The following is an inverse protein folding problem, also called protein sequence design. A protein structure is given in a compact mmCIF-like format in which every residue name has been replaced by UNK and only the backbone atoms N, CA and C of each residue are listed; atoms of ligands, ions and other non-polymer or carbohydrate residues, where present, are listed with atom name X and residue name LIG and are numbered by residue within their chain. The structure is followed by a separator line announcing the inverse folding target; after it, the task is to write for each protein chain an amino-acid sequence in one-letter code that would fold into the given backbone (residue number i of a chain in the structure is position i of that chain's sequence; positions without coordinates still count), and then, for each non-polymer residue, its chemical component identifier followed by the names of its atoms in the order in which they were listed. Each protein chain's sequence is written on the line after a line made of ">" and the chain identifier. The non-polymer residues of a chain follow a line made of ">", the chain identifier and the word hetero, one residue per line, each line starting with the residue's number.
data_IF_266533293214
#
_entry.id   IF_266533293214
#
_cell.length_a   1.000
_cell.length_b   1.000
_cell.length_c   1.000
_cell.angle_alpha   90.00
_cell.angle_beta   90.00
_cell.angle_gamma   90.00
#
_symmetry.space_group_name_H-M   'P 1'
#
loop_
_entity.id
_entity.type
_entity.pdbx_description
1 polymer ?
#
# COMPACT_ATOMS: atom_id res chain seq x y z
N UNK A 1 -9.73 -21.26 -48.83
CA UNK A 1 -8.01 -21.45 -48.34
C UNK A 1 -7.57 -20.57 -46.73
N UNK A 2 -7.67 -21.09 -45.96
CA UNK A 2 -8.00 -20.62 -44.34
C UNK A 2 -7.07 -20.31 -44.07
N UNK A 3 -6.56 -19.11 -43.38
CA UNK A 3 -5.04 -18.84 -42.65
C UNK A 3 -5.53 -19.04 -40.96
N UNK A 4 -4.99 -20.03 -40.87
CA UNK A 4 -5.17 -20.46 -38.79
C UNK A 4 -4.03 -19.54 -38.54
N UNK A 5 -4.25 -18.48 -37.37
CA UNK A 5 -3.13 -18.04 -36.83
C UNK A 5 -3.05 -18.69 -35.37
N UNK A 6 -2.35 -19.64 -35.07
CA UNK A 6 -1.78 -19.96 -33.95
C UNK A 6 -1.20 -19.04 -32.42
N UNK A 7 -1.29 -19.17 -31.36
CA UNK A 7 -1.15 -18.32 -30.50
C UNK A 7 -0.03 -19.03 -29.19
N UNK A 8 1.39 -18.90 -29.89
CA UNK A 8 2.34 -18.51 -28.68
C UNK A 8 3.43 -18.03 -28.48
N UNK A 9 3.63 -18.11 -27.21
CA UNK A 9 4.52 -16.52 -26.21
C UNK A 9 3.86 -15.63 -25.82
N UNK A 10 3.44 -15.73 -24.78
CA UNK A 10 3.76 -15.05 -23.36
C UNK A 10 4.65 -15.82 -22.64
N UNK A 11 5.89 -15.66 -22.57
CA UNK A 11 6.84 -16.20 -21.28
C UNK A 11 6.89 -15.39 -19.85
N UNK A 12 6.52 -15.99 -19.16
CA UNK A 12 6.33 -15.82 -17.86
C UNK A 12 7.39 -15.28 -17.44
N UNK A 13 8.23 -13.79 -17.23
CA UNK A 13 9.06 -13.40 -16.34
C UNK A 13 8.95 -13.74 -14.89
N UNK A 14 9.62 -15.15 -14.36
CA UNK A 14 10.48 -15.26 -13.53
C UNK A 14 10.75 -14.11 -12.98
N UNK A 15 10.28 -13.39 -12.02
CA UNK A 15 11.10 -12.39 -10.81
C UNK A 15 12.07 -13.46 -9.79
N UNK A 16 13.08 -13.32 -9.72
CA UNK A 16 13.68 -13.51 -8.56
C UNK A 16 14.08 -12.58 -8.11
N UNK A 17 13.36 -12.69 -6.74
CA UNK A 17 14.25 -11.78 -5.43
C UNK A 17 15.42 -12.44 -4.87
N UNK A 18 16.58 -11.92 -4.95
CA UNK A 18 17.51 -12.27 -4.20
C UNK A 18 17.26 -12.63 -3.08
N UNK A 19 17.45 -13.63 -1.90
CA UNK A 19 17.52 -14.04 -0.12
C UNK A 19 18.76 -13.27 0.12
N UNK A 20 18.91 -12.29 0.64
CA UNK A 20 19.79 -11.61 1.62
C UNK A 20 19.60 -12.18 3.02
N UNK A 21 20.37 -13.23 3.66
CA UNK A 21 20.37 -13.30 4.89
C UNK A 21 21.31 -12.84 5.75
N UNK A 22 20.52 -11.90 6.46
CA UNK A 22 21.31 -11.06 7.70
C UNK A 22 21.42 -11.50 8.74
N UNK A 23 21.77 -12.38 9.72
CA UNK A 23 21.88 -12.61 11.16
C UNK A 23 21.98 -11.57 12.09
N UNK A 24 20.94 -11.39 13.21
CA UNK A 24 20.82 -10.75 14.11
C UNK A 24 22.09 -9.95 15.01
N UNK A 25 22.16 -8.78 15.24
CA UNK A 25 23.52 -8.97 16.53
C UNK A 25 22.80 -8.63 17.25
N UNK A 26 23.96 -9.69 18.58
CA UNK A 26 23.52 -9.64 19.91
C UNK A 26 24.82 -8.81 20.54
N UNK A 27 24.26 -8.21 21.21
CA UNK A 27 24.91 -7.17 22.28
C UNK A 27 24.17 -6.93 23.51
N UNK A 28 24.28 -7.19 24.78
CA UNK A 28 23.79 -6.75 26.06
C UNK A 28 24.41 -5.47 26.43
N UNK A 29 23.65 -4.15 26.62
CA UNK A 29 23.94 -3.50 27.36
C UNK A 29 22.90 -2.88 28.77
N UNK A 30 23.73 -3.40 30.05
CA UNK A 30 23.18 -2.92 30.91
C UNK A 30 22.60 -1.12 31.74
N UNK A 31 21.65 -1.10 31.66
CA UNK A 31 21.05 0.33 31.98
C UNK A 31 21.39 0.17 33.43
N UNK A 32 22.52 1.32 33.50
CA UNK A 32 22.30 2.42 34.87
C UNK A 32 21.87 3.88 34.92
N UNK A 33 20.99 4.09 35.94
CA UNK A 33 20.18 4.87 36.16
C UNK A 33 20.51 6.60 35.88
N UNK A 34 20.58 7.76 35.89
CA UNK A 34 20.04 9.12 36.04
C UNK A 34 21.10 10.06 34.78
N UNK A 35 20.41 10.54 34.01
CA UNK A 35 20.13 11.98 33.49
C UNK A 35 19.00 13.09 32.89
N UNK A 36 18.12 13.45 34.04
CA UNK A 36 17.14 14.09 33.96
C UNK A 36 17.50 15.62 34.07
N UNK A 37 18.25 15.55 33.28
CA UNK A 37 19.11 16.84 33.17
C UNK A 37 19.62 17.37 31.83
N UNK A 38 19.00 16.81 30.70
CA UNK A 38 19.26 17.34 29.20
C UNK A 38 18.22 18.06 28.27
N UNK A 39 16.87 17.68 28.90
CA UNK A 39 16.45 17.94 27.67
C UNK A 39 16.00 19.84 27.16
N UNK A 40 16.83 20.94 28.02
CA UNK A 40 16.28 21.92 27.27
C UNK A 40 17.53 22.75 26.76
N UNK A 41 18.52 21.91 26.58
CA UNK A 41 19.84 22.91 25.90
C UNK A 41 19.55 22.04 24.33
N UNK A 42 18.93 20.61 24.11
CA UNK A 42 18.68 20.22 22.68
C UNK A 42 17.68 20.97 21.65
N UNK A 43 16.88 21.27 22.40
CA UNK A 43 15.55 22.55 21.31
C UNK A 43 16.18 23.76 20.56
N UNK A 44 17.57 24.20 21.29
CA UNK A 44 17.77 25.38 20.76
C UNK A 44 18.81 25.49 19.76
N UNK A 45 19.69 24.26 20.00
CA UNK A 45 20.49 23.88 19.14
C UNK A 45 20.28 23.46 17.66
N UNK A 46 18.92 22.85 17.29
CA UNK A 46 18.27 22.00 16.06
C UNK A 46 17.57 23.09 15.34
N UNK A 47 17.37 24.13 15.89
CA UNK A 47 15.99 25.14 15.42
C UNK A 47 17.49 26.15 14.95
N UNK A 48 18.86 26.68 15.28
CA UNK A 48 19.64 26.94 14.36
C UNK A 48 20.39 26.40 13.55
N UNK A 49 20.60 25.16 13.46
CA UNK A 49 21.28 24.47 12.52
C UNK A 49 20.53 24.45 11.14
N UNK A 50 18.66 24.83 10.95
CA UNK A 50 18.22 24.64 10.06
C UNK A 50 18.02 25.92 9.42
N UNK A 51 18.40 27.13 10.15
CA UNK A 51 18.49 28.36 10.31
C UNK A 51 19.90 28.47 9.10
N UNK A 52 20.81 27.95 9.57
CA UNK A 52 22.38 28.39 8.93
C UNK A 52 22.86 27.69 7.54
N UNK A 53 22.14 26.46 7.20
CA UNK A 53 22.09 25.56 6.28
C UNK A 53 20.83 25.45 5.66
N UNK A 54 21.16 27.03 4.53
CA UNK A 54 19.94 26.80 3.66
C UNK A 54 20.16 25.55 2.50
N UNK A 55 18.95 24.51 2.54
CA UNK A 55 19.22 23.40 1.74
C UNK A 55 19.44 23.65 0.30
N UNK A 56 20.93 22.96 -0.52
CA UNK A 56 21.46 23.42 -1.38
C UNK A 56 20.05 23.64 -2.14
N UNK A 57 20.15 25.36 -2.55
CA UNK A 57 19.40 26.15 -3.53
C UNK A 57 19.27 25.59 -5.37
N UNK A 58 19.93 24.42 -5.54
CA UNK A 58 19.94 23.74 -6.91
C UNK A 58 19.86 22.02 -6.97
N UNK A 59 19.29 21.85 -5.74
CA UNK A 59 18.46 20.41 -6.06
C UNK A 59 17.51 20.31 -7.07
N UNK A 60 17.83 20.86 -8.43
CA UNK A 60 16.66 20.24 -9.64
C UNK A 60 15.74 19.35 -8.54
N UNK A 61 14.72 19.74 -8.61
CA UNK A 61 13.60 18.48 -7.85
C UNK A 61 13.75 17.07 -9.10
N UNK A 62 14.13 16.36 -8.61
CA UNK A 62 13.79 15.19 -9.46
C UNK A 62 12.64 14.56 -9.11
N UNK A 63 11.89 14.70 -10.55
CA UNK A 63 10.26 14.54 -10.75
C UNK A 63 10.07 12.82 -10.89
N UNK A 64 9.31 12.44 -10.16
CA UNK A 64 9.24 10.92 -10.68
C UNK A 64 9.02 9.98 -8.98
N UNK A 65 8.42 9.36 -8.91
CA UNK A 65 7.58 8.07 -7.82
C UNK A 65 9.10 7.58 -7.24
N UNK A 66 9.98 7.98 -6.07
CA UNK A 66 11.24 7.36 -5.60
C UNK A 66 10.52 5.89 -5.02
N UNK A 67 11.65 5.07 -5.27
CA UNK A 67 11.78 3.58 -4.94
C UNK A 67 11.18 3.54 -3.55
N UNK A 68 11.58 4.44 -2.97
CA UNK A 68 11.47 4.60 -0.93
C UNK A 68 10.37 5.65 -1.20
N UNK A 69 9.66 5.43 -1.51
CA UNK A 69 8.59 6.71 -1.32
C UNK A 69 8.03 6.77 0.27
N UNK A 70 8.28 8.56 0.81
CA UNK A 70 8.46 8.75 2.21
C UNK A 70 6.87 7.89 2.56
N UNK A 71 6.74 7.00 3.61
CA UNK A 71 5.59 6.37 3.90
C UNK A 71 5.12 7.68 5.10
N UNK A 72 3.32 7.82 4.85
CA UNK A 72 2.94 8.57 5.79
C UNK A 72 3.10 8.14 7.21
N UNK A 73 3.18 8.25 8.24
CA UNK A 73 2.75 7.85 9.85
C UNK A 73 1.25 8.02 10.32
N UNK A 74 0.64 6.71 10.30
CA UNK A 74 -0.62 6.43 10.64
C UNK A 74 -0.77 6.19 11.64
N UNK A 75 0.15 6.55 12.77
CA UNK A 75 0.08 6.46 14.13
C UNK A 75 -0.49 5.61 15.02
N UNK A 76 -2.15 4.85 14.09
CA UNK A 76 -2.90 3.97 14.45
C UNK A 76 -3.95 3.42 13.47
N UNK A 77 -2.93 2.08 13.52
CA UNK A 77 -3.43 1.51 11.91
C UNK A 77 -4.64 0.95 12.24
N UNK A 78 -5.62 0.45 13.18
CA UNK A 78 -6.90 0.01 13.29
C UNK A 78 -8.16 1.22 13.11
N UNK A 79 -7.73 2.40 12.64
CA UNK A 79 -8.71 3.58 11.99
C UNK A 79 -8.66 2.96 10.38
N UNK A 80 -7.82 2.66 9.84
CA UNK A 80 -8.13 1.96 8.37
C UNK A 80 -8.96 0.92 8.36
N UNK A 81 -9.56 0.26 9.14
CA UNK A 81 -10.18 -1.01 9.42
C UNK A 81 -11.68 -0.30 8.55
N UNK A 82 -12.45 -1.60 7.70
CA UNK A 82 -13.37 -0.99 7.26
C UNK A 82 -13.28 -1.30 5.66
N UNK A 83 -14.48 -0.52 4.65
CA UNK A 83 -14.74 -0.69 3.74
C UNK A 83 -14.11 0.75 3.14
N UNK A 84 -13.01 0.36 1.78
CA UNK A 84 -12.44 1.37 1.24
C UNK A 84 -12.77 1.23 -0.38
N UNK A 85 -13.18 2.18 -0.94
CA UNK A 85 -13.88 2.29 -2.36
C UNK A 85 -12.82 3.05 -3.38
N UNK A 86 -11.99 2.12 -4.44
CA UNK A 86 -11.17 2.63 -5.35
C UNK A 86 -11.67 3.49 -5.93
N UNK A 87 -11.33 4.83 -5.85
CA UNK A 87 -11.57 6.57 -6.97
C UNK A 87 -10.70 6.44 -7.86
N UNK A 88 -9.48 6.40 -8.04
CA UNK A 88 -8.54 6.41 -8.94
C UNK A 88 -7.48 6.25 -8.46
N UNK A 89 -6.66 5.22 -10.05
CA UNK A 89 -5.25 4.92 -9.76
C UNK A 89 -4.22 5.29 -10.89
N UNK A 90 -2.84 5.60 -10.31
CA UNK A 90 -2.01 5.62 -11.26
C UNK A 90 -0.82 4.81 -11.79
N UNK A 91 -0.58 3.91 -13.05
CA UNK A 91 0.30 2.88 -13.20
C UNK A 91 1.49 3.39 -14.13
N UNK A 92 1.63 4.59 -13.77
CA UNK A 92 2.51 5.10 -14.26
C UNK A 92 2.41 5.61 -16.08
N UNK A 93 2.99 6.24 -16.71
CA UNK A 93 3.37 6.71 -18.27
C UNK A 93 2.87 5.86 -19.50
N UNK A 94 3.82 4.96 -18.88
CA UNK A 94 4.16 3.72 -20.03
C UNK A 94 3.30 2.43 -19.95
N UNK A 95 2.43 2.54 -18.57
CA UNK A 95 1.48 1.18 -18.79
C UNK A 95 0.74 1.49 -19.36
N UNK A 96 0.34 0.51 -21.10
CA UNK A 96 -1.17 -0.54 -21.49
C UNK A 96 -1.70 -1.15 -20.51
N UNK A 97 -2.03 -0.25 -19.73
CA UNK A 97 -2.68 -0.74 -18.41
C UNK A 97 -3.54 -1.30 -18.18
N UNK A 98 -3.89 -2.62 -18.12
CA UNK A 98 -5.13 -3.29 -17.97
C UNK A 98 -6.42 -2.91 -17.98
N UNK A 99 -7.62 -3.04 -18.82
CA UNK A 99 -8.63 -1.93 -18.61
C UNK A 99 -9.17 -2.14 -17.19
N UNK A 100 -9.92 -0.61 -17.08
CA UNK A 100 -9.69 -0.32 -15.59
C UNK A 100 -10.77 -0.77 -15.30
N UNK A 101 -10.60 -1.14 -13.89
CA UNK A 101 -11.34 -2.02 -12.75
C UNK A 101 -12.27 -1.52 -12.24
N UNK A 102 -13.77 -2.26 -12.57
CA UNK A 102 -14.71 -1.83 -11.82
C UNK A 102 -15.14 -2.03 -11.11
N UNK A 103 -15.97 -1.23 -10.28
CA UNK A 103 -16.60 -1.04 -8.91
C UNK A 103 -15.44 -2.19 -7.92
N UNK A 104 -14.49 -1.46 -7.81
CA UNK A 104 -13.32 -1.95 -7.15
C UNK A 104 -13.57 -1.15 -6.25
N UNK A 105 -13.08 -2.20 -4.55
CA UNK A 105 -13.59 -1.55 -3.18
C UNK A 105 -12.45 -2.81 -2.28
N UNK A 106 -11.72 -2.04 -1.26
CA UNK A 106 -10.66 -3.02 -0.24
C UNK A 106 -11.52 -3.07 1.08
N UNK A 107 -11.70 -4.13 1.67
CA UNK A 107 -12.08 -4.29 3.00
C UNK A 107 -10.38 -4.74 3.91
N UNK A 108 -10.32 -3.83 4.99
CA UNK A 108 -9.39 -4.02 6.06
C UNK A 108 -10.02 -4.89 7.21
N UNK A 109 -9.96 -5.95 7.85
CA UNK A 109 -10.27 -6.60 8.69
C UNK A 109 -9.20 -6.50 9.76
N UNK A 110 -8.85 -6.28 10.75
CA UNK A 110 -8.08 -6.03 12.07
C UNK A 110 -8.31 -7.78 12.00
N UNK A 111 -6.70 -7.96 12.78
CA UNK A 111 -6.76 -10.03 13.60
C UNK A 111 -6.50 -9.81 14.27
N UNK A 112 -5.40 -9.25 15.24
CA UNK A 112 -4.44 -8.82 15.84
C UNK A 112 -3.86 -7.50 15.83
N UNK A 113 -3.43 -6.88 17.70
CA UNK A 113 -2.54 -5.20 17.12
C UNK A 113 -0.69 -6.18 17.83
N UNK A 114 -0.07 -5.52 17.83
CA UNK A 114 1.60 -5.72 17.85
C UNK A 114 2.01 -4.38 18.37
N UNK A 115 2.57 -4.39 20.01
CA UNK A 115 3.28 -3.26 20.33
C UNK A 115 4.83 -3.29 19.83
N UNK A 116 5.66 -2.14 19.54
CA UNK A 116 7.12 -1.91 19.05
C UNK A 116 7.23 -0.95 18.18
N UNK A 117 8.42 -0.56 17.66
CA UNK A 117 8.81 0.24 16.74
C UNK A 117 9.39 -0.80 15.65
N UNK A 118 8.92 -0.37 14.43
CA UNK A 118 7.46 -0.20 14.88
C UNK A 118 6.27 -1.01 15.33
N UNK A 119 5.18 -0.33 15.64
CA UNK A 119 4.04 -1.09 16.50
C UNK A 119 3.37 -1.73 15.33
N UNK A 120 2.41 -2.27 15.17
CA UNK A 120 1.11 -2.18 14.19
C UNK A 120 -0.13 -3.05 14.09
N UNK A 121 -0.54 -3.71 13.03
CA UNK A 121 -1.47 -4.00 13.07
C UNK A 121 -1.83 -5.43 12.34
N UNK A 122 -2.03 -6.29 12.56
CA UNK A 122 -2.42 -7.53 11.66
C UNK A 122 -3.49 -7.34 10.61
N UNK A 123 -3.86 -7.65 9.76
CA UNK A 123 -5.19 -7.07 8.86
C UNK A 123 -5.30 -8.26 7.63
N UNK A 124 -6.67 -9.03 7.64
CA UNK A 124 -6.88 -9.41 6.41
C UNK A 124 -7.17 -8.34 5.46
N UNK A 125 -6.76 -7.88 4.04
CA UNK A 125 -6.80 -6.81 3.43
C UNK A 125 -7.72 -7.72 2.25
N UNK A 126 -8.15 -7.43 1.88
CA UNK A 126 -9.37 -8.27 0.48
C UNK A 126 -9.68 -6.94 -0.20
N UNK A 127 -9.32 -7.20 -1.76
CA UNK A 127 -9.90 -6.32 -2.74
C UNK A 127 -10.64 -7.04 -3.89
N UNK A 128 -12.36 -6.47 -3.67
CA UNK A 128 -12.63 -7.20 -4.79
C UNK A 128 -13.09 -6.44 -5.98
N UNK A 129 -13.30 -6.96 -7.44
CA UNK A 129 -13.23 -5.82 -8.50
C UNK A 129 -14.00 -6.79 -9.71
N UNK A 130 -14.58 -6.15 -10.83
CA UNK A 130 -15.02 -6.50 -11.82
C UNK A 130 -13.64 -6.13 -12.99
N UNK A 131 -13.14 -7.34 -13.81
CA UNK A 131 -12.54 -6.98 -14.98
C UNK A 131 -12.64 -7.93 -16.00
N UNK A 132 -12.02 -7.54 -17.48
CA UNK A 132 -12.33 -8.68 -18.52
C UNK A 132 -13.43 -8.15 -19.17
N UNK A 133 -12.81 -8.92 -20.66
CA UNK A 133 -14.36 -8.96 -20.97
C UNK A 133 -15.55 -9.94 -20.72
N UNK A 134 -16.85 -8.84 -20.38
CA UNK A 134 -18.25 -9.82 -19.10
C UNK A 134 -17.89 -9.24 -17.33
N UNK A 135 -16.78 -8.26 -17.29
CA UNK A 135 -16.76 -8.06 -15.91
C UNK A 135 -17.32 -9.23 -14.98
N UNK A 136 -16.04 -9.91 -15.47
CA UNK A 136 -16.12 -10.98 -14.41
C UNK A 136 -15.65 -10.79 -12.87
N UNK A 137 -16.08 -11.30 -11.74
CA UNK A 137 -15.69 -10.46 -10.29
C UNK A 137 -14.39 -11.70 -9.61
N UNK A 138 -13.87 -10.60 -9.40
CA UNK A 138 -12.31 -11.32 -9.33
C UNK A 138 -12.23 -10.38 -7.43
N UNK A 139 -11.36 -11.20 -6.50
CA UNK A 139 -10.60 -11.24 -5.63
C UNK A 139 -9.15 -11.42 -5.68
N UNK A 140 -8.83 -10.70 -4.48
CA UNK A 140 -7.42 -10.06 -4.19
C UNK A 140 -7.54 -10.60 -2.62
N UNK A 141 -6.33 -11.21 -2.47
CA UNK A 141 -6.52 -11.53 -0.45
C UNK A 141 -5.38 -11.56 -0.16
N UNK A 142 -4.96 -10.82 0.69
CA UNK A 142 -3.62 -10.32 1.52
C UNK A 142 -3.71 -10.36 3.27
N UNK A 143 -3.06 -11.33 4.00
CA UNK A 143 -2.28 -11.42 5.04
C UNK A 143 -1.39 -10.18 5.01
N UNK A 144 -1.92 -9.21 5.74
CA UNK A 144 -0.70 -7.94 5.67
C UNK A 144 -0.63 -7.55 7.04
N UNK A 145 0.70 -7.07 6.99
CA UNK A 145 0.79 -6.27 8.47
C UNK A 145 0.95 -4.83 7.93
N UNK A 146 -0.05 -3.92 8.76
CA UNK A 146 0.25 -2.80 8.55
C UNK A 146 0.60 -2.06 10.16
N UNK A 147 1.92 -0.93 9.59
CA UNK A 147 2.49 -0.70 10.24
C UNK A 147 2.65 0.74 10.45
N UNK A 148 2.66 1.38 11.69
CA UNK A 148 2.62 3.36 12.57
C UNK A 148 3.33 3.40 11.46
N UNK A 149 4.43 3.31 11.20
CA UNK A 149 5.27 3.94 9.98
C UNK A 149 4.43 3.91 8.48
N UNK A 150 3.18 3.41 8.06
CA UNK A 150 2.52 3.91 6.94
C UNK A 150 3.27 2.18 6.11
N UNK A 151 3.81 1.34 6.25
CA UNK A 151 4.06 0.40 5.61
C UNK A 151 2.81 -0.52 5.77
N UNK A 152 2.40 -1.28 4.44
CA UNK A 152 1.81 -2.45 4.50
C UNK A 152 2.22 -3.57 3.62
N UNK A 153 2.94 -4.56 4.64
CA UNK A 153 3.62 -5.69 3.94
C UNK A 153 2.83 -7.50 4.15
N UNK A 154 2.85 -7.79 3.35
CA UNK A 154 1.97 -9.32 2.86
C UNK A 154 2.50 -9.74 2.11
N UNK A 155 1.14 -10.79 2.07
CA UNK A 155 1.45 -12.74 1.31
C UNK A 155 0.07 -11.99 -0.08
N UNK A 156 0.45 -12.05 -1.03
CA UNK A 156 -0.92 -12.36 -2.30
C UNK A 156 -1.42 -13.13 -2.31
N UNK A 157 -2.98 -14.04 -1.96
CA UNK A 157 -3.69 -14.94 -2.93
C UNK A 157 -4.32 -14.20 -3.53
N UNK A 158 -4.68 -15.10 -4.87
CA UNK A 158 -5.67 -14.36 -5.98
C UNK A 158 -6.16 -15.51 -6.15
N UNK A 159 -7.69 -15.15 -6.61
CA UNK A 159 -8.63 -16.26 -7.25
C UNK A 159 -8.43 -16.51 -8.59
N UNK A 160 -7.44 -15.77 -9.53
CA UNK A 160 -7.37 -15.92 -11.22
C UNK A 160 -5.65 -16.57 -10.57
N UNK A 161 -5.50 -17.33 -11.53
CA UNK A 161 -4.68 -18.16 -12.23
C UNK A 161 -3.24 -18.83 -11.28
N UNK A 162 -4.50 -19.56 -11.14
CA UNK A 162 -3.57 -21.25 -10.35
C UNK A 162 -2.27 -20.86 -9.45
N UNK A 163 -2.46 -20.06 -8.76
CA UNK A 163 -0.96 -19.31 -7.90
C UNK A 163 -0.71 -20.44 -6.90
N UNK A 164 -0.01 -21.77 -7.25
CA UNK A 164 0.26 -22.66 -6.13
C UNK A 164 0.63 -21.86 -4.71
N UNK A 165 1.42 -20.78 -5.07
CA UNK A 165 2.48 -20.14 -3.83
C UNK A 165 1.84 -18.51 -4.00
N UNK A 166 1.54 -18.06 -2.04
CA UNK A 166 1.74 -16.25 -2.13
C UNK A 166 2.69 -15.77 -2.87
N UNK A 167 2.31 -14.40 -2.87
CA UNK A 167 3.32 -13.48 -3.43
C UNK A 167 3.52 -12.51 -2.71
N UNK A 168 4.52 -11.86 -2.09
CA UNK A 168 4.63 -11.04 -1.16
C UNK A 168 4.81 -9.76 -1.95
N UNK A 169 3.97 -9.03 -1.27
CA UNK A 169 3.84 -7.58 -1.41
C UNK A 169 4.26 -6.86 -0.71
N UNK A 170 5.10 -5.53 -0.71
CA UNK A 170 4.86 -3.89 -0.19
C UNK A 170 4.21 -2.63 -0.58
N UNK A 171 3.54 -2.63 -0.22
CA UNK A 171 3.13 -1.15 -0.61
C UNK A 171 3.62 -0.27 0.88
N UNK A 172 3.11 1.05 0.45
CA UNK A 172 3.11 1.90 1.55
C UNK A 172 1.72 3.22 1.72
N UNK A 173 1.48 3.98 2.42
CA UNK A 173 0.56 4.57 2.52
C UNK A 173 1.05 6.02 2.63
N UNK A 174 0.45 6.47 1.75
CA UNK A 174 1.60 8.04 1.59
C UNK A 174 0.66 9.29 2.05
N UNK A 175 -0.10 8.67 2.42
CA UNK A 175 -1.44 9.72 2.32
C UNK A 175 -2.72 9.19 3.13
N UNK A 176 -3.02 9.10 4.68
CA UNK A 176 -4.44 9.02 4.72
C UNK A 176 -5.13 10.26 6.01
N UNK A 177 -6.07 10.29 6.17
CA UNK A 177 -7.02 10.97 7.25
C UNK A 177 -7.83 9.84 7.76
N UNK A 178 -7.86 8.89 7.80
CA UNK A 178 -8.83 7.82 7.89
C UNK A 178 -10.22 7.71 7.68
N UNK A 179 -10.63 8.96 7.71
CA UNK A 179 -12.01 9.25 7.57
C UNK A 179 -12.89 9.46 5.90
N UNK A 180 -11.75 9.33 5.38
CA UNK A 180 -12.29 10.47 4.18
C UNK A 180 -11.68 9.73 3.27
N UNK A 181 -10.05 9.84 2.69
CA UNK A 181 -9.06 9.04 1.56
C UNK A 181 -8.08 8.47 2.51
N UNK A 182 -7.47 7.37 1.36
CA UNK A 182 -6.75 6.87 1.75
C UNK A 182 -5.76 6.88 0.14
N UNK A 183 -4.23 7.05 0.46
CA UNK A 183 -3.60 6.90 -0.96
C UNK A 183 -2.28 5.93 -0.35
N UNK A 184 -2.15 4.98 -1.36
CA UNK A 184 -1.37 4.05 -1.50
C UNK A 184 -0.50 3.81 -2.32
N UNK A 185 0.80 3.33 -2.26
CA UNK A 185 1.77 3.58 -3.13
C UNK A 185 2.54 2.02 -3.27
N UNK A 186 2.70 1.36 -4.50
CA UNK A 186 3.30 0.18 -4.27
C UNK A 186 4.33 0.59 -6.04
N UNK A 187 5.76 -0.13 -5.69
CA UNK A 187 6.49 -0.02 -6.84
C UNK A 187 6.42 -1.65 -7.75
N UNK A 188 6.24 -1.67 -8.92
CA UNK A 188 5.99 -3.07 -10.10
C UNK A 188 7.39 -3.15 -10.01
N UNK A 189 8.13 -2.35 -10.96
CA UNK A 189 9.45 -2.28 -10.85
C UNK A 189 10.68 -1.41 -10.85
N UNK A 190 11.31 -1.78 -9.67
CA UNK A 190 12.31 -0.92 -9.50
C UNK A 190 13.55 -0.54 -10.62
N UNK A 191 13.92 0.57 -10.50
CA UNK A 191 15.47 1.14 -11.23
C UNK A 191 16.21 1.72 -10.27
N UNK A 192 16.75 0.85 -9.70
CA UNK A 192 18.02 1.16 -8.50
C UNK A 192 19.03 1.95 -9.00
N UNK A 193 19.18 1.90 -10.26
CA UNK A 193 20.54 2.63 -11.05
C UNK A 193 19.57 4.49 -10.86
N UNK A 194 18.83 4.50 -10.99
CA UNK A 194 17.91 6.01 -10.60
C UNK A 194 17.59 6.49 -9.52
N UNK A 195 16.90 5.47 -8.69
CA UNK A 195 16.37 5.63 -7.62
C UNK A 195 15.06 5.61 -7.70
N UNK A 196 14.43 5.56 -8.61
CA UNK A 196 12.61 5.81 -9.31
C UNK A 196 12.31 4.17 -9.12
N UNK A 197 11.10 4.20 -9.35
CA UNK A 197 9.88 3.34 -9.87
C UNK A 197 9.57 3.31 -11.03
N UNK A 198 10.10 2.33 -12.12
CA UNK A 198 9.82 2.70 -13.13
C UNK A 198 8.33 2.61 -13.79
N UNK A 199 7.65 1.12 -12.69
CA UNK A 199 6.30 0.86 -12.82
C UNK A 199 5.67 1.08 -11.57
N UNK A 200 5.76 2.36 -11.11
CA UNK A 200 4.70 2.53 -10.03
C UNK A 200 3.37 2.05 -10.31
N UNK A 201 2.76 2.13 -9.00
CA UNK A 201 0.92 1.89 -8.70
C UNK A 201 0.48 2.93 -7.62
N UNK A 202 0.19 3.65 -7.74
CA UNK A 202 -0.03 4.39 -7.05
C UNK A 202 -2.31 4.03 -6.45
N UNK A 203 -2.84 3.87 -5.59
CA UNK A 203 -4.63 3.25 -5.41
C UNK A 203 -4.79 4.78 -4.86
N UNK A 204 -6.13 5.58 -5.00
CA UNK A 204 -6.82 6.42 -4.24
C UNK A 204 -7.83 5.73 -4.09
N UNK A 205 -8.09 5.70 -2.38
CA UNK A 205 -9.31 4.88 -1.59
C UNK A 205 -10.11 6.06 -1.05
N UNK A 206 -11.42 6.05 -0.91
CA UNK A 206 -12.36 6.62 0.05
C UNK A 206 -13.19 5.95 0.40
N UNK A 207 -14.01 6.38 1.55
CA UNK A 207 -14.65 5.68 2.67
C UNK A 207 -16.33 5.89 2.09
N UNK A 208 -16.35 6.52 1.08
CA UNK A 208 -17.79 6.75 0.57
C UNK A 208 -18.03 6.24 -1.12
N UNK A 209 -19.01 5.36 -1.18
CA UNK A 209 -18.71 4.93 -2.93
C UNK A 209 -18.43 6.41 -3.50
N UNK A 210 -17.34 6.43 -5.00
CA UNK A 210 -17.32 7.07 -5.84
C UNK A 210 -18.46 8.13 -6.73
N UNK A 211 -19.26 6.55 -6.74
CA UNK A 211 -20.85 7.36 -7.14
C UNK A 211 -21.60 7.77 -6.65
N UNK A 212 -21.55 7.69 -5.57
CA UNK A 212 -22.74 8.36 -4.73
C UNK A 212 -22.23 9.58 -3.77
N UNK A 213 -21.07 10.13 -4.45
CA UNK A 213 -20.21 11.46 -3.93
C UNK A 213 -20.82 12.60 -4.95
N UNK A 214 -20.93 13.66 -4.18
CA UNK A 214 -21.35 15.26 -4.76
C UNK A 214 -20.39 15.26 -5.81
N UNK A 215 -20.38 16.25 -6.80
CA UNK A 215 -19.03 17.00 -7.01
C UNK A 215 -18.01 17.71 -6.33
N UNK A 216 -19.18 18.49 -5.42
CA UNK A 216 -18.21 18.90 -4.31
C UNK A 216 -16.97 18.16 -3.74
N UNK A 217 -17.46 17.12 -2.86
CA UNK A 217 -16.74 15.91 -2.11
C UNK A 217 -15.46 15.07 -3.20
N UNK A 218 -16.10 14.68 -4.81
CA UNK A 218 -14.78 14.80 -5.52
C UNK A 218 -14.08 15.80 -5.86
N UNK A 219 -14.17 16.95 -5.74
CA UNK A 219 -13.47 17.78 -5.86
C UNK A 219 -12.45 17.86 -4.66
N UNK A 220 -12.91 17.94 -3.19
CA UNK A 220 -11.90 17.98 -1.85
C UNK A 220 -11.12 16.37 -2.06
N UNK A 221 -11.28 15.72 -2.64
CA UNK A 221 -10.54 14.49 -3.05
C UNK A 221 -9.47 14.64 -3.70
N UNK A 222 -9.96 15.61 -5.04
CA UNK A 222 -8.59 15.79 -6.06
C UNK A 222 -7.70 16.61 -5.69
N UNK A 223 -8.05 17.55 -4.70
CA UNK A 223 -7.04 18.16 -3.84
C UNK A 223 -5.97 17.82 -2.58
N UNK A 224 -6.56 16.85 -2.15
CA UNK A 224 -5.71 15.82 -1.10
C UNK A 224 -5.16 14.76 -2.04
N UNK A 225 -5.50 14.28 -3.60
CA UNK A 225 -4.07 13.71 -4.52
C UNK A 225 -3.56 14.69 -4.81
N UNK A 226 -3.55 15.81 -5.20
CA UNK A 226 -2.77 17.03 -5.78
C UNK A 226 -1.49 16.83 -4.44
N UNK A 227 -2.19 17.45 -3.29
CA UNK A 227 -1.32 18.01 -1.94
C UNK A 227 -0.30 16.57 -1.34
N UNK A 228 -1.14 15.38 -1.78
CA UNK A 228 -0.10 14.15 -1.23
C UNK A 228 0.84 13.53 -2.70
N UNK A 229 1.00 13.91 -3.99
CA UNK A 229 1.40 13.36 -5.04
C UNK A 229 2.41 14.40 -5.54
N UNK A 230 2.01 15.74 -5.20
CA UNK A 230 2.81 17.00 -5.43
C UNK A 230 4.46 16.92 -5.79
N UNK A 231 5.08 15.67 -4.16
CA UNK A 231 6.41 15.49 -4.36
C UNK A 231 6.67 15.12 -5.43
N UNK A 232 6.27 13.84 -5.96
CA UNK A 232 6.50 13.09 -6.87
C UNK A 232 6.56 13.53 -8.93
N UNK A 233 5.67 15.17 -8.93
CA UNK A 233 5.58 16.07 -9.71
C UNK A 233 4.19 15.98 -10.32
N UNK A 234 3.52 14.87 -10.00
CA UNK A 234 1.96 14.13 -10.09
C UNK A 234 0.39 15.20 -9.70
N UNK A 235 -0.49 15.31 -10.28
CA UNK A 235 -1.34 15.92 -9.84
C UNK A 235 -3.00 14.86 -10.24
N UNK A 236 -3.30 14.83 -10.04
CA UNK A 236 -4.87 14.68 -10.17
C UNK A 236 -5.36 13.97 -11.71
N UNK A 237 -4.89 14.99 -12.57
CA UNK A 237 -5.11 14.91 -13.83
C UNK A 237 -4.08 13.65 -14.36
N UNK A 238 -3.15 12.96 -13.67
CA UNK A 238 -2.54 11.64 -13.93
C UNK A 238 -3.21 10.55 -13.45
N UNK A 239 -4.14 10.46 -12.96
CA UNK A 239 -5.00 9.47 -12.30
C UNK A 239 -6.08 9.15 -13.30
N UNK A 240 -6.26 7.60 -13.65
CA UNK A 240 -7.37 7.00 -13.89
C UNK A 240 -8.53 6.99 -12.91
N UNK A 241 -9.50 7.63 -13.23
CA UNK A 241 -10.74 7.03 -12.24
C UNK A 241 -11.47 5.43 -12.39
N UNK A 242 -11.59 5.33 -11.09
CA UNK A 242 -12.17 4.32 -11.10
C UNK A 242 -13.66 3.89 -11.51
N UNK A 243 -13.38 3.38 -12.64
CA UNK A 243 -14.87 2.75 -13.24
C UNK A 243 -16.28 2.52 -12.26
N UNK A 244 -17.42 2.94 -11.86
CA UNK A 244 -18.22 2.86 -10.87
C UNK A 244 -19.39 2.12 -12.29
N UNK A 245 -20.00 1.45 -11.83
CA UNK A 245 -21.88 0.92 -12.40
C UNK A 245 -22.51 -0.06 -11.52
N UNK A 246 -23.43 1.02 -11.11
CA UNK A 246 -24.47 0.39 -10.57
C UNK A 246 -25.69 -0.72 -10.83
N UNK A 247 -25.33 -0.86 -11.90
CA UNK A 247 -25.97 -2.17 -12.99
C UNK A 247 -25.20 -3.45 -12.79
N UNK A 248 -24.16 -3.70 -12.29
CA UNK A 248 -23.70 -4.57 -12.18
C UNK A 248 -23.52 -5.07 -10.79
N UNK A 249 -24.11 -6.20 -10.38
CA UNK A 249 -24.13 -7.00 -9.69
C UNK A 249 -22.97 -6.61 -8.43
N UNK A 250 -23.05 -6.87 -7.02
CA UNK A 250 -22.05 -6.92 -6.00
C UNK A 250 -21.21 -8.02 -6.54
N UNK A 251 -19.77 -7.44 -5.72
CA UNK A 251 -18.61 -8.52 -6.27
C UNK A 251 -17.96 -8.59 -4.90
N UNK A 252 -18.48 -9.78 -4.58
CA UNK A 252 -17.89 -10.40 -3.49
C UNK A 252 -17.68 -12.05 -4.04
N UNK A 253 -16.07 -12.40 -4.04
CA UNK A 253 -15.64 -13.34 -4.00
C UNK A 253 -15.20 -13.93 -2.73
N UNK A 254 -15.22 -15.16 -2.37
CA UNK A 254 -14.95 -16.67 -1.41
C UNK A 254 -13.30 -16.45 -1.94
N UNK A 255 -12.43 -16.11 -0.53
CA UNK A 255 -11.53 -16.44 -0.25
C UNK A 255 -10.94 -17.57 -0.63
N UNK A 256 -10.04 -18.10 -1.17
CA UNK A 256 -9.40 -19.19 -1.28
C UNK A 256 -8.95 -19.41 0.27
N UNK A 257 -9.08 -21.38 -0.20
CA UNK A 257 -9.10 -22.29 1.07
C UNK A 257 -7.64 -22.36 1.98
N UNK A 258 -6.37 -21.61 0.94
CA UNK A 258 -5.25 -21.41 1.52
C UNK A 258 -5.19 -19.94 2.35
N UNK A 259 -5.65 -19.39 1.67
CA UNK A 259 -5.80 -17.86 2.31
C UNK A 259 -6.56 -18.10 4.02
N UNK A 260 -7.94 -18.59 3.69
CA UNK A 260 -8.38 -18.62 5.03
C UNK A 260 -7.91 -19.58 6.06
N UNK A 261 -6.95 -21.09 5.68
CA UNK A 261 -5.63 -21.42 6.49
C UNK A 261 -4.73 -20.48 7.01
N UNK A 262 -3.81 -19.61 6.00
CA UNK A 262 -3.10 -18.47 6.34
C UNK A 262 -3.64 -17.80 8.00
N UNK A 263 -4.92 -16.98 7.44
CA UNK A 263 -5.54 -16.07 8.44
C UNK A 263 -5.62 -16.86 9.41
N UNK A 264 -5.85 -18.49 10.07
CA UNK A 264 -6.46 -18.80 10.73
C UNK A 264 -4.53 -19.08 12.11
N UNK A 265 -3.92 -19.52 11.19
CA UNK A 265 -2.54 -19.45 11.96
C UNK A 265 -2.20 -18.11 12.22
N UNK A 266 -2.48 -17.06 11.67
CA UNK A 266 -1.85 -15.71 12.00
C UNK A 266 -2.80 -15.28 13.49
N UNK A 267 -3.83 -15.86 13.27
CA UNK A 267 -5.26 -15.47 14.58
C UNK A 267 -4.34 -16.26 16.01
N UNK A 268 -4.21 -17.43 15.67
CA UNK A 268 -3.59 -18.50 16.63
C UNK A 268 -2.22 -17.91 17.59
N UNK A 269 -1.25 -17.72 16.35
CA UNK A 269 0.23 -16.89 16.86
C UNK A 269 -0.19 -15.67 17.55
N UNK A 270 -0.82 -14.96 17.06
CA UNK A 270 -1.34 -13.53 17.68
C UNK A 270 -1.97 -13.67 19.18
N UNK A 271 -2.93 -14.88 19.44
CA UNK A 271 -3.53 -15.00 20.78
C UNK A 271 -2.52 -15.69 21.50
N UNK A 272 -1.40 -16.47 21.60
CA UNK A 272 -0.57 -16.93 22.08
C UNK A 272 0.72 -16.18 22.82
N UNK A 273 0.56 -14.96 22.19
CA UNK A 273 1.78 -13.75 22.62
C UNK A 273 0.82 -12.68 23.77
N UNK A 274 0.07 -12.83 23.56
CA UNK A 274 -1.20 -12.12 24.62
C UNK A 274 -1.03 -13.06 25.82
N UNK A 275 -0.76 -14.20 25.84
CA UNK A 275 -0.92 -15.06 27.42
C UNK A 275 0.39 -15.72 28.26
N UNK A 276 1.70 -15.18 27.25
CA UNK A 276 3.02 -15.39 27.62
C UNK A 276 3.42 -13.85 28.39
N UNK A 277 2.92 -12.72 28.06
CA UNK A 277 2.88 -11.55 29.06
C UNK A 277 2.44 -11.00 29.99
N UNK A 278 1.66 -11.90 30.56
CA UNK A 278 1.32 -11.67 32.17
C UNK A 278 1.40 -12.67 33.17
#
# INVERSE_FOLDING_TARGET
>A
MALRVTPEAIKSVAMSSSEENYPPPTTSVKAGASVMLVLLAGALYQTWYIIMNPLPSGAEKACGVPLKAPAFDISDPIKLAGVWHVFATFDGLTSTAPPPSTNGFNIYTPVGGFEGSPAGQAVNWTTNFRAGEGNQCMGIFVDAIFTTDGQKNGYVWMTMNGFAKPRYTNAKIIYTDFDTVEIWFQCYVANVKTGFCDVPHIEVNTRQNPNDMSPYNKAAIYGKIDSAVAPFCLTSHNFILARSDSKLPACDVAPPAQFVASLKRAVELSGSAAVDSM
#
